data_IF_078875625960
#
_entry.id   IF_078875625960
#
_cell.length_a   1.000
_cell.length_b   1.000
_cell.length_c   1.000
_cell.angle_alpha   90.00
_cell.angle_beta   90.00
_cell.angle_gamma   90.00
#
_symmetry.space_group_name_H-M   'P 1'
#
loop_
_entity.id
_entity.type
_entity.pdbx_description
1 polymer ?
#
# COMPACT_ATOMS: atom_id res chain seq x y z
N UNK A 1 17.64 37.59 -8.69
CA UNK A 1 16.88 37.29 -9.32
C UNK A 1 16.81 35.82 -9.63
N UNK A 2 15.41 35.41 -8.75
CA UNK A 2 15.16 34.13 -8.88
C UNK A 2 14.99 33.36 -9.97
N UNK A 3 15.81 32.21 -9.69
CA UNK A 3 15.37 31.98 -11.31
C UNK A 3 13.92 30.84 -11.09
N UNK A 4 13.22 31.17 -11.84
CA UNK A 4 12.17 30.33 -12.42
C UNK A 4 12.21 29.29 -12.73
N UNK A 5 12.00 28.32 -11.76
CA UNK A 5 12.36 26.59 -12.54
C UNK A 5 11.56 26.85 -13.12
N UNK A 6 11.42 26.08 -14.36
CA UNK A 6 10.79 25.88 -15.29
C UNK A 6 9.50 24.67 -14.59
N UNK A 7 8.35 24.72 -14.69
CA UNK A 7 7.40 23.66 -14.12
C UNK A 7 7.26 22.80 -15.35
N UNK A 8 7.99 21.77 -15.20
CA UNK A 8 7.27 20.18 -16.23
C UNK A 8 5.78 20.44 -16.41
N UNK A 9 5.65 20.54 -17.80
CA UNK A 9 4.10 20.71 -18.50
C UNK A 9 3.94 18.90 -17.61
N UNK A 10 2.44 19.36 -17.01
CA UNK A 10 1.96 18.01 -16.83
C UNK A 10 1.46 17.27 -18.02
N UNK A 11 1.61 16.17 -17.83
CA UNK A 11 1.41 14.62 -19.07
C UNK A 11 0.04 14.89 -19.80
N UNK A 12 0.13 14.64 -20.97
CA UNK A 12 -1.67 14.65 -21.74
C UNK A 12 -2.66 13.71 -20.63
N UNK A 13 -1.95 12.30 -20.46
CA UNK A 13 -2.64 11.59 -19.98
C UNK A 13 -1.62 10.64 -18.17
N UNK A 14 -2.98 11.54 -17.77
CA UNK A 14 -2.49 10.56 -16.08
C UNK A 14 -3.53 9.34 -15.76
N UNK A 15 -3.01 8.72 -15.30
CA UNK A 15 -4.10 7.30 -14.12
C UNK A 15 -3.99 7.70 -12.68
N UNK A 16 -4.66 7.58 -11.76
CA UNK A 16 -4.72 7.73 -10.63
C UNK A 16 -5.59 6.08 -9.92
N UNK A 17 -4.44 5.55 -9.04
CA UNK A 17 -4.73 4.48 -8.52
C UNK A 17 -4.83 4.63 -6.80
N UNK A 18 -5.91 3.54 -6.24
CA UNK A 18 -5.62 3.65 -4.75
C UNK A 18 -6.13 2.20 -5.01
N UNK A 19 -4.99 1.32 -3.65
CA UNK A 19 -5.03 0.01 -3.47
C UNK A 19 -4.61 0.01 -2.04
N UNK A 20 -4.64 -1.16 -1.44
CA UNK A 20 -4.24 -1.62 -0.97
C UNK A 20 -2.38 -1.78 -0.86
N UNK A 21 -1.85 -1.49 -0.11
CA UNK A 21 -0.05 -1.73 -0.12
C UNK A 21 0.44 -3.40 -0.15
N UNK A 22 1.25 -3.83 -0.82
CA UNK A 22 1.51 -4.64 -0.66
C UNK A 22 2.23 -5.48 0.40
N UNK A 23 2.39 -4.32 1.42
CA UNK A 23 3.36 -4.78 2.78
C UNK A 23 2.08 -4.33 3.97
N UNK A 24 3.26 -4.38 5.22
CA UNK A 24 2.80 -3.94 6.40
C UNK A 24 3.89 -2.60 7.01
N UNK A 25 3.09 -1.92 7.55
CA UNK A 25 3.63 -0.70 7.81
C UNK A 25 4.05 -0.63 9.16
N UNK A 26 4.85 -0.06 10.47
CA UNK A 26 5.08 0.16 11.89
C UNK A 26 4.08 1.49 12.04
N UNK A 27 3.03 1.73 12.49
CA UNK A 27 2.79 2.97 12.87
C UNK A 27 2.51 2.74 14.56
N UNK A 28 3.46 3.74 15.30
CA UNK A 28 3.68 4.44 16.37
C UNK A 28 4.45 2.85 17.25
N UNK A 29 4.48 2.53 18.26
CA UNK A 29 5.45 1.61 18.99
C UNK A 29 5.29 0.04 18.76
N UNK A 30 3.89 -0.57 18.59
CA UNK A 30 3.78 -1.76 18.78
C UNK A 30 2.05 -1.82 17.58
N UNK A 31 2.07 -1.11 16.75
CA UNK A 31 0.99 -1.41 15.58
C UNK A 31 1.19 -1.90 14.27
N UNK A 32 1.32 -2.82 13.54
CA UNK A 32 1.16 -2.96 12.03
C UNK A 32 -0.01 -2.56 11.45
N UNK A 33 0.19 -1.80 10.46
CA UNK A 33 -1.32 -1.88 9.64
C UNK A 33 -0.54 -2.16 8.02
N UNK A 34 -1.77 -2.15 7.18
CA UNK A 34 -2.04 -2.44 5.83
C UNK A 34 -1.90 -0.84 5.52
N UNK A 35 -1.13 -0.51 4.66
CA UNK A 35 -1.04 0.92 4.11
C UNK A 35 -1.71 1.17 2.74
N UNK A 36 -2.54 2.31 2.80
CA UNK A 36 -3.44 2.11 1.38
C UNK A 36 -1.91 3.23 0.74
N UNK A 37 -1.77 2.61 -0.58
CA UNK A 37 -1.21 3.51 -1.58
C UNK A 37 -2.37 4.19 -2.44
N UNK A 38 -2.07 5.48 -2.43
CA UNK A 38 -2.53 6.45 -3.54
C UNK A 38 -1.45 7.34 -4.28
N UNK A 39 -1.24 6.68 -5.94
CA UNK A 39 -0.66 7.12 -6.80
C UNK A 39 -1.02 7.71 -8.24
N UNK A 40 -0.21 8.72 -8.15
CA UNK A 40 -0.94 9.35 -9.88
C UNK A 40 0.27 9.21 -10.41
N UNK A 41 0.08 8.42 -12.12
CA UNK A 41 1.30 8.27 -12.45
C UNK A 41 0.95 8.96 -14.18
N UNK A 42 2.19 9.30 -14.72
CA UNK A 42 1.54 10.10 -16.34
C UNK A 42 2.00 8.19 -16.87
N UNK A 43 0.77 7.85 -18.32
CA UNK A 43 0.99 7.05 -18.48
C UNK A 43 2.22 7.23 -19.52
N UNK A 44 3.37 8.19 -20.13
CA UNK A 44 4.41 8.04 -20.73
C UNK A 44 5.45 7.71 -19.80
N UNK A 45 5.37 8.55 -18.49
CA UNK A 45 6.68 8.66 -17.75
C UNK A 45 6.71 8.02 -16.41
N UNK A 46 5.71 7.92 -16.13
CA UNK A 46 5.47 6.82 -14.68
C UNK A 46 4.93 7.76 -13.79
N UNK A 47 5.73 7.50 -12.29
CA UNK A 47 4.93 8.17 -10.99
C UNK A 47 5.39 9.33 -11.17
N UNK A 48 4.42 10.20 -10.85
CA UNK A 48 4.27 11.53 -10.45
C UNK A 48 4.13 12.04 -9.22
N UNK A 49 3.34 11.36 -8.59
CA UNK A 49 3.30 11.51 -7.06
C UNK A 49 2.73 10.49 -6.18
N UNK A 50 2.54 10.23 -5.10
CA UNK A 50 2.25 8.95 -4.14
C UNK A 50 2.35 9.39 -3.43
N UNK A 51 1.34 8.56 -1.98
CA UNK A 51 1.03 8.85 -0.25
C UNK A 51 0.73 7.37 -0.18
N UNK A 52 1.17 7.39 0.99
CA UNK A 52 1.20 6.05 1.91
C UNK A 52 0.59 6.34 3.21
N UNK A 53 -0.91 5.70 2.97
CA UNK A 53 -1.70 6.47 4.83
C UNK A 53 -2.18 4.93 5.44
N UNK A 54 -2.36 5.17 6.06
CA UNK A 54 -2.31 4.09 7.33
C UNK A 54 -4.34 3.61 7.51
N UNK A 55 -4.98 4.08 6.68
CA UNK A 55 -6.47 4.24 6.77
C UNK A 55 -6.66 4.39 4.65
N UNK A 56 -7.64 3.68 4.07
CA UNK A 56 -8.53 3.94 3.54
C UNK A 56 -9.24 5.05 3.11
N UNK A 57 -8.55 6.05 2.53
CA UNK A 57 -8.89 7.63 2.20
C UNK A 57 -10.09 7.18 1.44
N UNK A 58 -11.08 8.52 2.17
CA UNK A 58 -12.65 8.52 0.66
C UNK A 58 -12.37 8.91 -0.17
N UNK A 59 -13.10 9.16 -1.39
CA UNK A 59 -12.95 9.70 -2.61
C UNK A 59 -13.01 11.21 -2.23
N UNK A 60 -13.54 11.46 -1.07
CA UNK A 60 -13.63 13.16 -1.22
C UNK A 60 -11.88 13.53 -0.74
N UNK A 61 -11.41 12.68 0.26
CA UNK A 61 -10.06 12.61 0.45
C UNK A 61 -9.19 12.98 -0.87
N UNK A 62 -9.37 11.86 -1.59
CA UNK A 62 -8.61 11.16 -2.67
C UNK A 62 -8.75 12.31 -3.98
N UNK A 63 -10.05 13.13 -3.82
CA UNK A 63 -10.31 14.26 -5.03
C UNK A 63 -9.02 15.30 -4.24
N UNK A 64 -9.45 15.52 -2.94
CA UNK A 64 -8.46 16.30 -2.27
C UNK A 64 -6.98 16.59 -2.69
N UNK A 65 -6.52 15.43 -2.37
CA UNK A 65 -4.59 15.54 -2.98
C UNK A 65 -5.06 15.04 -4.13
N UNK A 66 -6.05 14.81 -5.19
CA UNK A 66 -5.75 15.38 -6.63
C UNK A 66 -5.76 16.45 -6.93
N UNK A 67 -6.55 17.40 -6.51
CA UNK A 67 -6.71 18.74 -6.61
C UNK A 67 -5.49 19.89 -6.16
N UNK A 68 -4.73 19.22 -4.84
CA UNK A 68 -3.66 19.94 -4.30
C UNK A 68 -2.57 19.48 -5.30
N UNK A 69 -2.13 18.62 -5.89
CA UNK A 69 -1.47 18.22 -7.04
C UNK A 69 -1.38 19.17 -8.36
N UNK A 70 -2.52 19.18 -9.00
CA UNK A 70 -3.16 19.90 -10.02
C UNK A 70 -2.95 21.33 -9.84
N UNK A 71 -3.36 21.91 -8.79
CA UNK A 71 -3.41 23.15 -8.31
C UNK A 71 -1.56 24.08 -8.94
N UNK A 72 -0.97 22.81 -8.27
CA UNK A 72 0.65 23.44 -8.71
C UNK A 72 1.15 22.51 -9.83
N UNK A 73 0.90 22.29 -10.54
CA UNK A 73 1.18 21.29 -11.96
C UNK A 73 0.56 21.63 -13.11
N UNK A 74 -1.04 21.78 -12.84
CA UNK A 74 -1.89 22.15 -14.08
C UNK A 74 -2.61 21.09 -14.30
N UNK A 75 -3.45 20.97 -14.30
CA UNK A 75 -4.49 19.30 -14.75
C UNK A 75 -4.11 19.06 -15.80
N UNK A 76 -3.93 17.34 -15.98
CA UNK A 76 -4.30 17.29 -17.25
C UNK A 76 -5.19 17.01 -18.17
N UNK A 77 -5.27 16.20 -19.53
CA UNK A 77 -6.18 16.52 -20.27
C UNK A 77 -6.99 15.27 -20.03
N UNK A 78 -6.77 14.05 -20.09
CA UNK A 78 -7.37 13.02 -19.30
C UNK A 78 -6.53 12.53 -18.19
N UNK A 79 -7.73 12.11 -17.02
CA UNK A 79 -7.37 11.38 -16.15
C UNK A 79 -8.39 9.97 -16.09
N UNK A 80 -7.18 8.67 -16.11
CA UNK A 80 -7.89 7.55 -16.20
C UNK A 80 -7.93 7.34 -14.11
N UNK A 81 -9.32 6.79 -13.90
CA UNK A 81 -9.25 5.45 -12.84
C UNK A 81 -10.17 4.70 -12.25
N UNK A 82 -10.40 3.93 -11.83
CA UNK A 82 -10.88 2.80 -11.51
C UNK A 82 -12.10 2.94 -10.28
N UNK A 83 -13.11 3.72 -9.73
CA UNK A 83 -13.77 4.09 -9.40
C UNK A 83 -14.55 5.28 -9.70
N UNK A 84 -16.33 4.68 -9.92
CA UNK A 84 -17.11 5.61 -10.23
C UNK A 84 -17.71 6.43 -9.96
N UNK A 85 -17.26 6.79 -8.34
CA UNK A 85 -17.56 7.73 -7.41
C UNK A 85 -16.60 8.99 -7.86
N UNK A 86 -15.35 8.44 -7.78
CA UNK A 86 -14.37 9.19 -7.68
C UNK A 86 -14.59 9.91 -8.92
N UNK A 87 -14.90 9.38 -10.24
CA UNK A 87 -15.37 9.93 -11.20
C UNK A 87 -16.12 11.35 -11.53
N UNK A 88 -17.44 10.86 -11.08
CA UNK A 88 -18.42 11.41 -10.99
C UNK A 88 -17.83 13.04 -10.40
N UNK A 89 -17.31 13.04 -9.06
CA UNK A 89 -16.60 13.83 -8.32
C UNK A 89 -15.75 14.53 -9.21
N UNK A 90 -14.48 13.74 -9.62
CA UNK A 90 -13.72 14.56 -9.82
C UNK A 90 -14.22 15.12 -11.46
N UNK A 91 -15.18 15.12 -12.79
CA UNK A 91 -15.62 15.47 -13.61
C UNK A 91 -16.40 16.86 -13.19
N UNK A 92 -16.55 17.10 -11.75
CA UNK A 92 -17.73 18.19 -11.53
C UNK A 92 -16.29 19.20 -11.11
N UNK A 93 -15.03 18.70 -10.65
CA UNK A 93 -13.96 19.71 -10.01
C UNK A 93 -13.20 20.09 -11.22
N UNK A 94 -12.99 19.25 -12.29
CA UNK A 94 -12.04 19.42 -13.39
C UNK A 94 -12.54 19.88 -14.53
N UNK A 95 -13.34 20.75 -14.81
CA UNK A 95 -13.66 21.07 -16.20
C UNK A 95 -12.53 21.34 -17.18
N UNK A 96 -12.63 20.38 -18.29
CA UNK A 96 -11.81 20.34 -18.93
C UNK A 96 -10.52 19.41 -19.30
N UNK A 97 -11.06 18.44 -18.18
CA UNK A 97 -9.65 16.95 -18.09
C UNK A 97 -11.17 16.07 -18.15
N UNK A 98 -10.61 15.06 -19.14
CA UNK A 98 -11.66 13.90 -19.60
C UNK A 98 -11.36 12.64 -18.93
N UNK A 99 -12.44 12.68 -17.62
CA UNK A 99 -11.92 11.60 -16.19
C UNK A 99 -13.03 10.25 -17.16
N UNK A 100 -11.85 9.32 -16.95
CA UNK A 100 -12.87 8.01 -18.05
C UNK A 100 -12.38 7.08 -16.31
N UNK A 101 -13.27 5.77 -16.78
CA UNK A 101 -13.41 4.67 -16.31
C UNK A 101 -12.00 3.78 -16.68
N UNK A 102 -11.21 3.17 -15.93
CA UNK A 102 -9.85 2.69 -16.56
C UNK A 102 -9.48 1.39 -15.16
N UNK A 103 -9.94 -0.16 -15.32
CA UNK A 103 -9.40 -0.93 -14.01
C UNK A 103 -8.17 -0.67 -13.68
N UNK A 104 -7.17 -0.87 -14.49
CA UNK A 104 -5.73 -0.38 -14.48
C UNK A 104 -5.15 -0.58 -15.50
N UNK A 105 -4.04 0.80 -15.67
CA UNK A 105 -3.56 0.47 -16.95
C UNK A 105 -2.12 -0.24 -17.10
N UNK A 106 -1.26 -0.99 -17.28
CA UNK A 106 -0.15 -0.98 -17.93
C UNK A 106 1.00 -0.16 -17.30
N UNK A 107 1.02 1.15 -17.18
CA UNK A 107 2.03 2.13 -16.26
C UNK A 107 1.34 1.66 -14.79
N UNK A 108 0.12 1.63 -14.03
CA UNK A 108 -0.07 1.75 -12.83
C UNK A 108 0.31 0.38 -12.13
N UNK A 109 0.26 -0.82 -12.99
CA UNK A 109 0.53 -2.47 -13.17
C UNK A 109 2.09 -2.15 -12.46
N UNK A 110 2.98 -2.00 -13.46
CA UNK A 110 4.22 -1.88 -13.37
C UNK A 110 5.02 -0.88 -12.32
N UNK A 111 4.30 -0.22 -11.78
CA UNK A 111 4.61 0.94 -10.60
C UNK A 111 3.91 0.18 -9.56
N UNK A 112 3.11 -0.18 -9.24
CA UNK A 112 2.19 -1.16 -8.64
C UNK A 112 3.42 -2.88 -7.83
N UNK A 113 3.68 -3.27 -9.22
CA UNK A 113 4.74 -4.31 -9.03
C UNK A 113 5.88 -3.99 -8.48
N UNK A 114 6.35 -3.15 -9.11
CA UNK A 114 8.34 -2.15 -8.55
C UNK A 114 8.10 -1.99 -7.13
N UNK A 115 6.76 -1.35 -6.60
CA UNK A 115 6.51 -0.97 -5.40
C UNK A 115 6.34 -2.15 -4.09
N UNK A 116 5.59 -3.23 -4.93
CA UNK A 116 5.50 -4.12 -4.14
C UNK A 116 6.57 -5.21 -4.06
N UNK A 117 7.81 -5.69 -5.05
CA UNK A 117 9.07 -6.16 -4.74
C UNK A 117 10.07 -5.44 -3.67
N UNK A 118 9.87 -3.70 -3.86
CA UNK A 118 10.91 -3.20 -2.78
C UNK A 118 10.20 -2.99 -1.59
N UNK A 119 8.94 -3.32 -1.21
CA UNK A 119 8.38 -3.33 0.19
C UNK A 119 8.28 -4.65 0.66
N UNK A 120 8.52 -6.11 -0.14
CA UNK A 120 8.64 -7.37 0.13
C UNK A 120 10.11 -7.23 0.86
N UNK A 121 11.02 -7.10 -0.44
CA UNK A 121 12.63 -7.11 0.08
C UNK A 121 12.94 -6.37 1.48
N UNK A 122 11.85 -5.29 1.89
CA UNK A 122 12.51 -4.25 3.19
C UNK A 122 11.61 -4.77 4.14
N UNK A 123 10.86 -6.05 4.20
CA UNK A 123 9.60 -6.61 5.06
C UNK A 123 10.26 -7.58 5.55
N UNK A 124 11.17 -8.63 4.17
CA UNK A 124 11.82 -9.63 4.51
C UNK A 124 12.74 -9.13 5.34
N UNK A 125 13.59 -7.92 4.91
CA UNK A 125 14.92 -7.34 5.88
C UNK A 125 14.46 -6.99 7.42
N UNK A 126 13.35 -6.54 7.60
CA UNK A 126 13.05 -5.90 8.93
C UNK A 126 13.14 -7.41 9.91
N UNK A 127 12.07 -8.28 9.36
CA UNK A 127 11.87 -9.62 10.42
C UNK A 127 12.99 -10.03 10.24
N UNK A 128 14.17 -10.55 9.48
CA UNK A 128 15.58 -11.00 9.53
C UNK A 128 16.35 -9.93 10.40
N UNK A 129 16.31 -8.81 10.01
CA UNK A 129 16.72 -7.48 11.09
C UNK A 129 16.54 -8.04 12.67
N UNK A 130 15.42 -8.17 12.81
CA UNK A 130 14.42 -8.12 14.23
C UNK A 130 14.88 -9.37 14.78
N UNK A 131 14.82 -10.36 14.28
CA UNK A 131 15.03 -12.12 14.99
C UNK A 131 16.37 -13.07 14.36
N UNK A 132 16.83 -12.42 13.48
CA UNK A 132 17.67 -13.06 13.11
C UNK A 132 17.46 -13.92 11.60
N UNK A 133 18.04 -14.54 10.60
CA UNK A 133 17.38 -15.21 9.68
C UNK A 133 17.50 -16.66 9.92
N UNK A 134 17.75 -17.14 10.75
CA UNK A 134 17.57 -18.37 11.78
C UNK A 134 16.44 -18.57 12.00
N UNK A 135 16.44 -17.85 13.25
CA UNK A 135 15.08 -17.58 14.02
C UNK A 135 13.64 -16.99 13.33
N UNK A 136 14.01 -16.28 12.07
CA UNK A 136 12.87 -15.83 11.13
C UNK A 136 12.02 -17.05 10.33
N UNK A 137 13.38 -17.52 9.85
CA UNK A 137 13.07 -18.94 9.01
C UNK A 137 12.18 -20.53 9.97
N UNK A 138 12.93 -20.68 11.29
CA UNK A 138 11.44 -21.19 11.72
C UNK A 138 10.63 -21.02 12.13
N UNK A 139 10.42 -19.27 12.74
CA UNK A 139 8.69 -18.78 13.16
C UNK A 139 7.95 -18.83 11.76
N UNK A 140 8.30 -18.95 10.43
CA UNK A 140 7.79 -18.59 9.25
C UNK A 140 7.49 -19.83 9.34
N UNK A 141 8.48 -21.26 9.30
CA UNK A 141 8.27 -22.66 8.81
C UNK A 141 6.81 -23.18 10.10
N UNK A 142 7.09 -22.72 11.38
CA UNK A 142 6.14 -23.47 12.20
C UNK A 142 4.81 -22.58 12.10
N UNK A 143 4.62 -21.18 11.85
CA UNK A 143 3.50 -20.63 11.23
C UNK A 143 2.54 -21.50 10.16
N UNK A 144 3.68 -21.56 9.47
CA UNK A 144 2.81 -22.45 8.17
C UNK A 144 2.39 -23.51 8.31
N UNK A 145 2.90 -24.37 9.21
CA UNK A 145 1.98 -25.57 9.51
C UNK A 145 1.20 -25.53 10.71
N UNK A 146 1.56 -24.61 11.15
CA UNK A 146 -0.16 -24.24 12.18
C UNK A 146 -1.14 -24.29 11.61
N UNK A 147 -1.06 -22.66 11.23
CA UNK A 147 -2.14 -22.16 10.33
C UNK A 147 -2.86 -23.12 8.86
N UNK A 148 -1.70 -23.63 7.95
CA UNK A 148 -2.09 -24.92 7.38
C UNK A 148 -3.16 -25.58 7.29
N UNK A 149 -3.39 -26.06 8.68
CA UNK A 149 -4.69 -27.04 9.45
C UNK A 149 -5.38 -25.81 9.72
N UNK A 150 -5.70 -25.04 9.48
CA UNK A 150 -6.79 -24.60 10.05
C UNK A 150 -8.21 -23.60 9.12
N UNK A 151 -8.91 -23.91 9.40
CA UNK A 151 -10.00 -23.30 8.47
C UNK A 151 -10.35 -21.58 8.36
N UNK A 152 -10.05 -20.78 7.06
CA UNK A 152 -9.94 -19.95 6.71
C UNK A 152 -10.93 -18.86 7.80
N UNK A 153 -10.44 -18.06 8.21
CA UNK A 153 -11.05 -16.74 9.40
C UNK A 153 -10.53 -16.92 10.53
N UNK A 154 -9.99 -18.38 10.61
CA UNK A 154 -9.08 -18.29 12.18
C UNK A 154 -8.69 -17.27 12.76
N UNK A 155 -8.66 -16.72 13.72
CA UNK A 155 -8.23 -15.55 14.23
C UNK A 155 -7.22 -15.82 15.39
N UNK A 156 -7.15 -17.38 15.88
CA UNK A 156 -6.04 -17.31 16.70
C UNK A 156 -4.49 -17.41 16.80
N UNK A 157 -3.92 -16.31 17.70
CA UNK A 157 -3.03 -16.19 17.66
C UNK A 157 -1.86 -17.40 17.88
N UNK A 158 -0.69 -17.62 17.54
CA UNK A 158 0.05 -19.01 17.73
C UNK A 158 0.81 -17.96 19.02
N UNK A 159 1.45 -18.63 19.84
CA UNK A 159 2.34 -18.05 20.48
C UNK A 159 3.95 -18.86 20.02
N UNK A 160 4.85 -18.09 19.52
CA UNK A 160 5.95 -18.71 19.48
C UNK A 160 7.04 -18.58 20.31
N UNK A 161 7.74 -19.39 21.04
CA UNK A 161 8.64 -19.18 22.62
C UNK A 161 10.13 -19.58 21.78
N UNK A 162 10.89 -18.83 21.81
CA UNK A 162 12.04 -18.75 21.41
C UNK A 162 13.30 -18.59 23.00
N UNK A 163 13.84 -19.17 23.62
CA UNK A 163 14.56 -18.77 24.69
C UNK A 163 13.88 -17.70 25.81
N UNK A 164 14.31 -16.58 25.98
CA UNK A 164 13.53 -15.30 26.76
C UNK A 164 12.25 -14.74 26.35
N UNK A 165 12.21 -14.88 24.82
CA UNK A 165 11.09 -13.73 23.92
C UNK A 165 10.10 -15.07 23.37
N UNK A 166 9.18 -14.56 23.66
CA UNK A 166 7.62 -15.11 23.17
C UNK A 166 7.31 -13.86 21.98
N UNK A 167 6.97 -14.67 20.90
CA UNK A 167 6.08 -14.07 19.74
C UNK A 167 4.90 -14.13 19.35
N UNK A 168 3.83 -13.04 19.22
CA UNK A 168 2.25 -13.74 18.92
C UNK A 168 2.96 -13.59 17.21
N UNK A 169 1.81 -15.11 16.61
CA UNK A 169 1.96 -14.58 15.53
C UNK A 169 0.68 -15.17 14.78
N UNK A 170 -0.02 -13.90 14.20
CA UNK A 170 -1.60 -14.17 13.23
C UNK A 170 -1.45 -14.55 12.26
N UNK A 171 -2.54 -15.28 11.85
CA UNK A 171 -2.66 -15.25 10.30
C UNK A 171 -3.33 -14.07 9.49
N UNK A 172 -3.09 -13.60 8.69
CA UNK A 172 -3.76 -12.64 7.77
C UNK A 172 -4.40 -13.14 6.16
N UNK A 173 -5.37 -13.30 6.23
CA UNK A 173 -5.64 -13.77 4.91
C UNK A 173 -6.19 -12.73 4.05
N UNK A 174 -5.38 -12.47 3.08
CA UNK A 174 -6.11 -11.47 2.14
C UNK A 174 -6.31 -12.07 0.70
N UNK A 175 -7.09 -11.27 0.07
CA UNK A 175 -8.47 -11.98 -1.04
C UNK A 175 -7.59 -12.89 -2.22
N UNK A 176 -6.40 -12.99 -2.02
CA UNK A 176 -5.35 -13.72 -3.02
C UNK A 176 -3.75 -13.86 -2.36
N UNK A 177 -3.71 -13.76 -0.94
CA UNK A 177 -2.44 -14.61 -0.87
C UNK A 177 -2.51 -14.92 0.84
N UNK A 178 -2.37 -15.30 1.81
CA UNK A 178 -1.95 -16.04 3.49
C UNK A 178 -0.94 -15.22 3.32
N UNK A 179 -0.36 -14.47 4.71
CA UNK A 179 0.42 -14.30 5.47
C UNK A 179 0.32 -14.51 6.76
N UNK A 180 1.21 -13.62 7.59
CA UNK A 180 1.74 -14.22 9.14
C UNK A 180 1.86 -12.56 9.51
N UNK A 181 1.00 -12.35 10.71
CA UNK A 181 2.08 -10.97 11.25
C UNK A 181 2.82 -11.72 12.40
N UNK A 182 3.68 -10.75 12.61
CA UNK A 182 4.70 -11.30 13.85
C UNK A 182 4.46 -10.12 14.67
N UNK A 183 4.18 -10.22 15.80
CA UNK A 183 4.22 -9.12 17.09
C UNK A 183 5.60 -9.72 18.14
N UNK A 184 5.87 -8.67 18.90
CA UNK A 184 6.98 -8.91 19.86
C UNK A 184 6.09 -9.57 20.93
N UNK A 185 5.27 -9.86 21.50
CA UNK A 185 4.88 -10.53 21.96
C UNK A 185 3.16 -11.43 22.06
N UNK A 186 3.00 -12.24 22.61
CA UNK A 186 1.12 -13.11 22.20
C UNK A 186 0.44 -11.71 22.25
N UNK A 187 0.31 -11.58 23.49
CA UNK A 187 -0.11 -10.71 24.30
C UNK A 187 -0.52 -9.03 23.19
N UNK A 188 0.53 -8.86 22.55
CA UNK A 188 0.47 -7.62 21.94
C UNK A 188 -0.50 -8.36 20.35
N UNK A 189 -0.42 -9.36 20.03
CA UNK A 189 -1.20 -10.07 19.02
C UNK A 189 -2.59 -10.11 19.35
N UNK A 190 -2.85 -10.05 20.62
CA UNK A 190 -4.28 -10.56 21.13
C UNK A 190 -5.00 -9.71 21.28
N UNK A 191 -4.62 -7.65 21.16
CA UNK A 191 -5.24 -6.82 21.57
C UNK A 191 -5.49 -5.90 20.40
#
# INVERSE_FOLDING_TARGET
MKKLTATKPVPSVCSYLRAWGPGLIEVGTDQLVRPTLSLLASEETGALNGALTNYWPSDEQAADWLMAYFRQHGPPQELLLANASLQALLGQRLPGTVVRLETRTPMQERQFDAMRTHMQEHIAHSVVTMVGEFKATRIFQSAERFFSGLASGDTRVLRYETGSQDYGVVPVSFVQHRGFLLYRSAEAAAK
#
